data_IF_650086389618
#
_entry.id   IF_650086389618
#
_cell.length_a   1.000
_cell.length_b   1.000
_cell.length_c   1.000
_cell.angle_alpha   90.00
_cell.angle_beta   90.00
_cell.angle_gamma   90.00
#
_symmetry.space_group_name_H-M   'P 1'
#
loop_
_entity.id
_entity.type
_entity.pdbx_description
1 polymer ?
#
# COMPACT_ATOMS: atom_id res chain seq x y z
N UNK A 1 -3.37 4.97 5.76
CA UNK A 1 -3.96 6.67 4.63
C UNK A 1 -2.63 5.51 3.05
N UNK A 2 -3.08 4.95 2.04
CA UNK A 2 -2.25 4.71 1.11
C UNK A 2 -1.84 5.64 0.18
N UNK A 3 -1.02 5.70 -0.65
CA UNK A 3 -0.61 6.84 -1.85
C UNK A 3 -0.46 6.20 -3.06
N UNK A 4 -1.01 7.17 -3.98
CA UNK A 4 -1.23 6.49 -5.43
C UNK A 4 -0.09 7.14 -6.15
N UNK A 5 0.59 6.37 -6.86
CA UNK A 5 2.21 7.05 -7.87
C UNK A 5 2.06 6.84 -9.20
N UNK A 6 1.35 7.59 -10.17
CA UNK A 6 1.11 7.35 -11.37
C UNK A 6 2.56 7.33 -12.14
N UNK A 7 3.33 6.20 -12.17
CA UNK A 7 4.44 6.00 -13.11
C UNK A 7 4.59 5.64 -14.27
N UNK A 8 4.58 6.96 -15.13
CA UNK A 8 4.50 6.62 -16.38
C UNK A 8 5.55 6.79 -16.78
N UNK A 9 6.59 5.51 -17.80
CA UNK A 9 7.63 5.42 -18.42
C UNK A 9 8.41 5.55 -17.28
N UNK A 10 8.68 4.98 -16.67
CA UNK A 10 9.17 4.96 -15.42
C UNK A 10 10.05 6.10 -14.07
N UNK A 11 8.95 6.98 -14.54
CA UNK A 11 10.05 8.63 -14.13
C UNK A 11 9.86 8.71 -12.82
N UNK A 12 9.26 8.26 -12.11
CA UNK A 12 9.35 7.46 -10.98
C UNK A 12 10.48 6.50 -10.42
N UNK A 13 10.87 5.30 -11.20
CA UNK A 13 11.77 4.47 -10.99
C UNK A 13 12.79 5.19 -9.91
N UNK A 14 13.92 6.10 -10.12
CA UNK A 14 15.03 6.60 -9.60
C UNK A 14 14.12 6.88 -7.78
N UNK A 15 13.26 7.54 -7.89
CA UNK A 15 12.44 7.87 -6.71
C UNK A 15 12.30 6.60 -5.73
N UNK A 16 11.24 5.55 -6.76
CA UNK A 16 11.22 4.27 -5.66
C UNK A 16 12.62 3.29 -5.67
N UNK A 17 13.14 3.38 -6.09
CA UNK A 17 14.69 2.81 -6.08
C UNK A 17 15.31 3.33 -4.76
N UNK A 18 15.07 4.82 -4.51
CA UNK A 18 15.58 5.65 -3.32
C UNK A 18 15.04 5.06 -2.04
N UNK A 19 13.47 4.40 -1.98
CA UNK A 19 12.83 4.16 -1.08
C UNK A 19 13.24 2.82 -0.60
N UNK A 20 13.75 2.08 -1.41
CA UNK A 20 13.74 0.60 -1.57
C UNK A 20 14.98 0.63 -1.10
N UNK A 21 15.81 1.47 -1.47
CA UNK A 21 17.38 1.65 -0.39
C UNK A 21 17.61 1.93 0.99
N UNK A 22 16.58 2.87 1.17
CA UNK A 22 15.75 3.37 2.89
C UNK A 22 15.58 2.57 3.72
N UNK A 23 14.77 1.35 2.68
CA UNK A 23 14.32 0.43 3.66
C UNK A 23 15.02 -0.44 3.91
N UNK A 24 15.94 -0.58 3.26
CA UNK A 24 17.03 -1.76 3.41
C UNK A 24 17.86 -1.41 4.54
N UNK A 25 18.42 -0.26 4.69
CA UNK A 25 19.54 0.45 5.05
C UNK A 25 18.76 0.57 6.36
N UNK A 26 17.32 0.23 6.70
CA UNK A 26 16.50 1.01 7.70
C UNK A 26 15.80 1.93 8.57
N UNK A 27 16.37 2.61 7.15
CA UNK A 27 16.26 4.19 7.65
C UNK A 27 14.19 4.11 7.88
N UNK A 28 13.83 3.41 6.55
CA UNK A 28 12.50 3.30 6.44
C UNK A 28 11.85 2.10 6.74
N UNK A 29 10.41 1.97 7.50
CA UNK A 29 10.10 0.74 7.97
C UNK A 29 9.76 -0.09 6.70
N UNK A 30 9.86 -1.50 6.59
CA UNK A 30 8.93 -1.95 5.64
C UNK A 30 7.83 -1.78 5.13
N UNK A 31 6.82 -1.10 6.47
CA UNK A 31 5.24 -0.67 6.59
C UNK A 31 5.20 0.51 5.96
N UNK A 32 6.26 1.23 5.90
CA UNK A 32 6.14 2.72 5.15
C UNK A 32 6.05 2.63 3.61
N UNK A 33 7.09 1.07 2.78
CA UNK A 33 7.20 0.98 1.44
C UNK A 33 5.71 0.77 0.77
N UNK A 34 5.21 -0.49 1.66
CA UNK A 34 3.91 -0.29 1.04
C UNK A 34 2.80 0.63 1.15
N UNK A 35 2.99 2.07 1.48
CA UNK A 35 2.05 3.14 1.77
C UNK A 35 2.01 3.59 0.00
N UNK A 36 2.96 3.24 -0.91
CA UNK A 36 3.29 3.66 -1.88
C UNK A 36 2.64 2.69 -2.81
N UNK A 37 1.62 2.71 -3.51
CA UNK A 37 1.23 1.83 -4.75
C UNK A 37 1.55 2.67 -5.87
N UNK A 38 2.50 1.53 -6.61
CA UNK A 38 2.45 2.56 -8.23
C UNK A 38 2.28 1.70 -9.22
N UNK A 39 1.69 2.19 -10.38
CA UNK A 39 1.37 1.68 -11.47
C UNK A 39 1.77 3.10 -12.84
N UNK A 40 1.82 1.96 -13.85
CA UNK A 40 2.38 2.88 -15.39
C UNK A 40 1.11 3.73 -15.76
N UNK A 41 0.07 3.12 -15.83
CA UNK A 41 -1.50 3.73 -16.36
C UNK A 41 -1.86 4.16 -15.30
N UNK A 42 -3.13 5.12 -15.43
CA UNK A 42 -4.00 5.78 -14.38
C UNK A 42 -5.18 4.75 -14.00
N UNK A 43 -5.61 3.86 -15.19
CA UNK A 43 -6.62 2.64 -14.95
C UNK A 43 -5.81 1.65 -13.74
N UNK A 44 -4.97 0.99 -14.20
CA UNK A 44 -4.00 0.05 -13.56
C UNK A 44 -4.15 0.72 -11.73
N UNK A 45 -3.45 2.02 -11.74
CA UNK A 45 -3.39 2.37 -10.43
C UNK A 45 -4.55 2.37 -9.58
N UNK A 46 -6.14 3.10 -10.50
CA UNK A 46 -7.04 3.13 -9.56
C UNK A 46 -7.35 1.51 -9.42
N UNK A 47 -7.55 0.55 -10.12
CA UNK A 47 -8.32 -1.31 -10.32
C UNK A 47 -7.05 -1.43 -8.53
N UNK A 48 -5.74 -1.11 -8.78
CA UNK A 48 -4.85 -1.52 -7.12
C UNK A 48 -5.74 -0.65 -5.91
N UNK A 49 -5.76 0.65 -6.38
CA UNK A 49 -6.31 1.52 -5.19
C UNK A 49 -7.32 1.00 -4.06
N UNK A 50 -8.14 0.40 -4.94
CA UNK A 50 -10.07 -0.23 -5.21
C UNK A 50 -9.54 -1.58 -4.18
N UNK A 51 -9.10 -2.34 -5.11
CA UNK A 51 -8.30 -3.79 -4.29
C UNK A 51 -8.18 -3.56 -2.68
N UNK A 52 -7.31 -2.57 -2.55
CA UNK A 52 -6.68 -2.57 -1.44
C UNK A 52 -7.29 -2.30 -0.35
N UNK A 53 -8.65 -0.85 -0.55
CA UNK A 53 -9.84 -0.53 0.12
C UNK A 53 -10.76 -1.91 0.62
N UNK A 54 -10.71 -2.34 -0.37
CA UNK A 54 -11.88 -3.79 -0.10
C UNK A 54 -11.17 -4.35 1.03
N UNK A 55 -9.79 -4.72 0.69
CA UNK A 55 -8.74 -5.45 1.74
C UNK A 55 -9.13 -5.01 2.74
N UNK A 56 -8.62 -3.79 3.00
CA UNK A 56 -8.35 -3.24 3.83
C UNK A 56 -10.07 -2.61 4.90
N UNK A 57 -11.34 -2.99 4.27
CA UNK A 57 -11.83 -3.17 4.96
C UNK A 57 -12.95 -4.07 5.24
N UNK A 58 -12.49 -5.28 4.75
CA UNK A 58 -12.41 -6.66 4.92
C UNK A 58 -11.78 -7.13 6.23
N UNK A 59 -10.39 -6.73 6.56
CA UNK A 59 -9.06 -6.98 7.41
C UNK A 59 -10.06 -5.98 8.33
N UNK A 60 -10.53 -4.95 8.66
CA UNK A 60 -11.16 -4.43 10.01
C UNK A 60 -12.68 -5.06 10.23
N UNK A 61 -13.19 -5.38 9.00
CA UNK A 61 -15.15 -6.02 9.52
C UNK A 61 -14.49 -7.45 10.38
N UNK A 62 -13.20 -8.55 9.92
CA UNK A 62 -12.98 -9.58 10.33
C UNK A 62 -12.36 -9.55 11.78
N UNK A 63 -11.89 -8.13 12.25
CA UNK A 63 -10.92 -7.74 13.42
C UNK A 63 -11.98 -7.29 14.52
N UNK A 64 -13.08 -6.34 13.69
CA UNK A 64 -13.98 -6.23 15.15
C UNK A 64 -14.76 -7.54 15.01
N UNK A 65 -15.35 -8.53 14.13
CA UNK A 65 -16.56 -9.87 14.55
C UNK A 65 -15.33 -10.56 15.53
N UNK A 66 -14.29 -10.77 15.26
CA UNK A 66 -13.60 -11.60 15.72
C UNK A 66 -13.02 -10.94 17.51
N UNK A 67 -13.19 -10.01 17.50
CA UNK A 67 -13.06 -9.61 18.92
C UNK A 67 -14.12 -9.42 19.83
N UNK A 68 -15.52 -8.60 19.18
CA UNK A 68 -16.79 -9.54 19.64
C UNK A 68 -16.89 -11.00 20.32
N UNK A 69 -16.50 -11.90 19.08
CA UNK A 69 -16.82 -13.50 19.51
C UNK A 69 -15.60 -14.06 20.77
N UNK A 70 -14.88 -12.96 20.72
CA UNK A 70 -13.35 -13.30 21.84
C UNK A 70 -14.11 -12.70 23.32
N UNK A 71 -14.83 -12.30 23.44
CA UNK A 71 -15.71 -11.16 24.53
C UNK A 71 -16.91 -11.88 25.19
N UNK A 72 -17.59 -13.04 24.47
CA UNK A 72 -18.80 -13.85 24.93
C UNK A 72 -17.93 -14.83 25.27
#
# INVERSE_FOLDING_TARGET
MQVGLLNVDGYYNSLLSFIDKAVDEGFVTPSARHIIISAPTAQELMSKLEVQLIIHHARLARYYYASTDLKS
#
